data_IF_496104516995
#
_entry.id   IF_496104516995
#
_cell.length_a   1.000
_cell.length_b   1.000
_cell.length_c   1.000
_cell.angle_alpha   90.00
_cell.angle_beta   90.00
_cell.angle_gamma   90.00
#
_symmetry.space_group_name_H-M   'P 1'
#
loop_
_entity.id
_entity.type
_entity.pdbx_description
1 polymer ?
#
# COMPACT_ATOMS: atom_id res chain seq x y z
N UNK A 1 -7.50 19.48 7.43
CA UNK A 1 -7.57 18.88 6.08
C UNK A 1 -8.46 19.40 5.68
N UNK A 2 -8.91 20.54 4.69
CA UNK A 2 -10.58 21.15 3.88
C UNK A 2 -10.45 19.87 2.76
N UNK A 3 -10.93 20.50 2.33
CA UNK A 3 -11.35 20.02 0.91
C UNK A 3 -10.42 20.30 -0.51
N UNK A 4 -10.39 21.85 -0.11
CA UNK A 4 -9.65 22.31 -1.07
C UNK A 4 -7.87 22.32 -1.02
N UNK A 5 -7.80 21.90 0.21
CA UNK A 5 -6.43 21.22 1.08
C UNK A 5 -6.36 19.99 0.37
N UNK A 6 -6.85 18.93 0.46
CA UNK A 6 -7.11 17.94 -0.27
C UNK A 6 -6.59 17.68 -1.44
N UNK A 7 -7.25 18.66 -2.40
CA UNK A 7 -7.40 18.61 -4.15
C UNK A 7 -6.29 19.46 -4.83
N UNK A 8 -5.31 20.34 -3.86
CA UNK A 8 -4.58 20.90 -3.43
C UNK A 8 -2.85 20.01 -3.58
N UNK A 9 -3.10 19.18 -2.30
CA UNK A 9 -2.18 18.20 -2.12
C UNK A 9 -1.62 16.95 -2.89
N UNK A 10 -2.42 16.70 -3.76
CA UNK A 10 -2.02 15.43 -5.09
C UNK A 10 -1.81 14.33 -4.29
N UNK A 11 -2.22 13.89 -3.45
CA UNK A 11 -0.84 12.77 -2.52
C UNK A 11 -1.67 11.08 -3.30
N UNK A 12 -3.09 11.31 -3.81
CA UNK A 12 -3.88 10.01 -4.79
C UNK A 12 -4.78 10.10 -5.56
N UNK A 13 -4.45 10.17 -7.04
CA UNK A 13 -5.65 10.09 -7.99
C UNK A 13 -7.07 9.68 -7.97
N UNK A 14 -7.57 8.48 -7.16
CA UNK A 14 -8.67 8.63 -6.44
C UNK A 14 -8.53 9.35 -5.38
N UNK A 15 -8.22 9.68 -4.48
CA UNK A 15 -8.98 10.33 -3.00
C UNK A 15 -9.16 11.87 -4.59
N UNK A 16 -8.36 12.27 -5.12
CA UNK A 16 -8.48 13.69 -5.93
C UNK A 16 -9.47 13.39 -6.78
N UNK A 17 -9.89 12.35 -7.18
CA UNK A 17 -10.93 12.22 -8.28
C UNK A 17 -12.52 12.11 -7.33
N UNK A 18 -12.29 11.55 -6.62
CA UNK A 18 -13.36 11.86 -5.16
C UNK A 18 -13.92 13.41 -4.50
N UNK A 19 -13.24 13.58 -4.29
CA UNK A 19 -12.81 15.40 -4.21
C UNK A 19 -13.24 16.41 -4.91
N UNK A 20 -12.77 16.22 -6.33
CA UNK A 20 -13.10 16.67 -7.25
C UNK A 20 -15.16 16.42 -7.91
N UNK A 21 -15.32 15.31 -7.64
CA UNK A 21 -16.68 15.09 -7.93
C UNK A 21 -17.89 15.34 -6.96
N UNK A 22 -17.20 15.28 -5.50
CA UNK A 22 -17.84 16.15 -4.44
C UNK A 22 -18.13 17.72 -4.57
N UNK A 23 -16.53 18.49 -5.37
CA UNK A 23 -16.68 19.61 -4.84
C UNK A 23 -17.56 20.34 -6.32
N UNK A 24 -17.65 19.49 -7.19
CA UNK A 24 -18.74 19.69 -8.47
C UNK A 24 -20.02 19.56 -8.01
N UNK A 25 -20.64 18.72 -6.91
CA UNK A 25 -22.32 18.62 -6.10
C UNK A 25 -22.15 19.64 -5.17
N UNK A 26 -21.28 20.12 -4.39
CA UNK A 26 -21.51 21.66 -3.58
C UNK A 26 -21.38 22.79 -4.42
N UNK A 27 -20.71 22.63 -5.86
CA UNK A 27 -21.48 24.14 -6.59
C UNK A 27 -22.50 23.71 -7.32
N UNK A 28 -23.37 22.83 -7.29
CA UNK A 28 -24.77 22.35 -7.84
C UNK A 28 -24.54 21.95 -8.77
N UNK A 29 -23.78 21.10 -9.33
CA UNK A 29 -23.52 20.36 -10.58
C UNK A 29 -24.37 19.84 -10.62
N UNK A 30 -25.43 18.96 -11.67
CA UNK A 30 -25.97 17.73 -11.72
C UNK A 30 -25.25 16.66 -11.99
N UNK A 31 -26.01 15.21 -12.01
CA UNK A 31 -25.09 14.12 -11.99
C UNK A 31 -24.42 13.61 -13.43
N UNK A 32 -25.29 14.76 -14.66
CA UNK A 32 -25.22 14.29 -16.06
C UNK A 32 -24.15 15.43 -16.65
N UNK A 33 -23.66 16.35 -15.86
CA UNK A 33 -22.91 16.92 -16.03
C UNK A 33 -21.58 16.86 -15.65
N UNK A 34 -21.56 16.14 -14.63
CA UNK A 34 -20.25 15.45 -13.93
C UNK A 34 -19.80 13.88 -14.41
N UNK A 35 -20.59 13.52 -14.76
CA UNK A 35 -19.95 11.84 -15.48
C UNK A 35 -19.39 11.98 -16.62
N UNK A 36 -20.09 12.99 -17.57
CA UNK A 36 -18.85 13.52 -19.19
C UNK A 36 -17.38 13.60 -18.42
N UNK A 37 -17.32 14.55 -17.65
CA UNK A 37 -16.07 15.55 -17.17
C UNK A 37 -15.03 14.28 -16.29
N UNK A 38 -15.59 13.47 -15.37
CA UNK A 38 -14.64 12.76 -14.82
C UNK A 38 -14.81 11.34 -15.28
N UNK A 39 -15.43 10.78 -16.32
CA UNK A 39 -15.33 9.51 -16.71
C UNK A 39 -16.18 8.69 -15.97
N UNK A 40 -17.16 8.82 -14.99
CA UNK A 40 -17.58 8.14 -13.88
C UNK A 40 -19.38 7.99 -14.15
N UNK A 41 -19.31 7.08 -13.68
CA UNK A 41 -20.89 6.82 -13.49
C UNK A 41 -21.48 7.44 -12.19
N UNK A 42 -22.92 7.60 -12.01
CA UNK A 42 -23.97 8.77 -11.01
C UNK A 42 -23.61 8.03 -10.00
N UNK A 43 -23.72 6.63 -9.62
CA UNK A 43 -23.15 5.55 -8.36
C UNK A 43 -22.39 5.97 -8.23
N UNK A 44 -20.80 6.43 -8.25
CA UNK A 44 -19.55 6.82 -7.98
C UNK A 44 -19.98 8.18 -7.39
N UNK A 45 -20.82 8.72 -8.14
CA UNK A 45 -20.74 10.99 -7.49
C UNK A 45 -21.69 10.18 -6.27
N UNK A 46 -22.64 9.74 -6.17
CA UNK A 46 -23.59 9.64 -5.26
C UNK A 46 -23.22 8.74 -3.84
N UNK A 47 -21.99 7.71 -4.13
CA UNK A 47 -21.51 7.18 -3.27
C UNK A 47 -20.23 8.16 -2.23
N UNK A 48 -19.61 9.12 -3.34
CA UNK A 48 -18.63 10.29 -2.88
C UNK A 48 -19.42 11.13 -2.23
N UNK A 49 -20.52 11.79 -2.75
CA UNK A 49 -21.35 12.82 -2.10
C UNK A 49 -21.56 12.14 -0.81
N UNK A 50 -22.60 11.12 -0.50
CA UNK A 50 -22.90 10.49 0.58
C UNK A 50 -21.57 10.49 1.66
N UNK A 51 -20.28 9.83 1.71
CA UNK A 51 -19.32 9.61 2.53
C UNK A 51 -18.81 11.06 2.71
N UNK A 52 -18.96 11.96 2.09
CA UNK A 52 -18.32 12.97 2.46
C UNK A 52 -19.19 14.24 3.53
N UNK A 53 -20.46 13.96 3.29
CA UNK A 53 -21.62 14.07 4.07
C UNK A 53 -21.60 13.63 5.39
N UNK A 54 -21.57 11.97 5.76
CA UNK A 54 -21.24 11.40 6.54
C UNK A 54 -19.86 11.71 7.86
N UNK A 55 -19.23 11.79 6.50
CA UNK A 55 -17.46 11.34 7.35
C UNK A 55 -16.46 12.59 7.37
N UNK A 56 -17.17 13.79 6.22
CA UNK A 56 -16.15 15.05 5.69
C UNK A 56 -15.15 14.36 4.66
N UNK A 57 -14.12 15.50 4.77
CA UNK A 57 -12.92 14.99 3.84
C UNK A 57 -12.71 13.39 4.19
N UNK A 58 -12.31 12.87 5.54
CA UNK A 58 -12.14 11.47 5.77
C UNK A 58 -13.00 10.14 5.06
N UNK A 59 -13.87 10.83 4.61
CA UNK A 59 -14.47 10.12 4.02
C UNK A 59 -14.29 9.80 2.44
N UNK A 60 -13.44 10.57 1.49
CA UNK A 60 -12.64 10.60 0.70
C UNK A 60 -11.36 9.87 0.85
N UNK A 61 -10.77 9.63 1.93
CA UNK A 61 -9.46 9.44 1.95
C UNK A 61 -9.73 7.40 1.58
N UNK A 62 -8.49 6.73 0.82
CA UNK A 62 -8.65 5.73 1.01
C UNK A 62 -8.42 5.00 2.77
N UNK A 63 -9.47 3.95 2.94
CA UNK A 63 -9.51 3.85 3.90
C UNK A 63 -8.63 2.60 3.93
N UNK A 64 -8.53 1.52 2.43
CA UNK A 64 -7.41 0.69 2.32
C UNK A 64 -6.48 1.63 1.68
N UNK A 65 -5.35 1.65 2.44
CA UNK A 65 -3.89 2.09 1.56
C UNK A 65 -3.90 0.29 1.44
N UNK A 66 -3.22 -0.24 0.35
CA UNK A 66 -3.14 -1.13 -0.21
C UNK A 66 -2.17 -1.69 0.65
N UNK A 67 -2.06 -3.25 0.76
CA UNK A 67 -0.86 -3.66 1.66
C UNK A 67 0.02 -2.75 1.37
N UNK A 68 0.94 -2.36 2.10
CA UNK A 68 2.41 -1.83 1.83
C UNK A 68 3.38 -2.37 1.00
N UNK A 69 3.02 -3.49 0.09
CA UNK A 69 3.53 -4.51 -0.37
C UNK A 69 4.34 -4.42 -0.93
N UNK A 70 5.15 -3.13 -0.72
CA UNK A 70 6.32 -3.28 -1.89
C UNK A 70 7.53 -2.20 -0.96
N UNK A 71 8.81 -2.36 -0.76
CA UNK A 71 9.25 -1.73 -0.84
C UNK A 71 9.30 -0.63 -1.73
N UNK A 72 9.55 0.77 -1.56
CA UNK A 72 10.25 1.86 -2.61
C UNK A 72 11.22 1.45 -2.94
N UNK A 73 11.21 1.62 -4.13
CA UNK A 73 12.63 1.95 -5.22
C UNK A 73 13.95 2.37 -4.60
N UNK A 74 14.27 2.91 -3.93
CA UNK A 74 15.49 3.55 -2.67
C UNK A 74 15.45 2.10 -1.31
N UNK A 75 14.56 2.05 -0.82
CA UNK A 75 14.14 0.87 0.40
C UNK A 75 15.08 -0.54 -0.42
N UNK A 76 14.16 -0.71 -1.38
CA UNK A 76 14.42 -2.13 -2.37
C UNK A 76 16.10 -1.89 -2.48
N UNK A 77 16.36 -0.99 -3.03
CA UNK A 77 17.96 -1.09 -3.56
C UNK A 77 19.07 -0.97 -1.85
N UNK A 78 18.39 -0.59 -1.08
CA UNK A 78 19.04 -0.39 0.38
C UNK A 78 18.94 -1.94 0.85
N UNK A 79 18.52 -2.92 0.94
CA UNK A 79 17.81 -4.25 0.95
C UNK A 79 18.96 -4.80 0.37
N UNK A 80 18.53 -4.81 -0.91
CA UNK A 80 19.57 -5.63 -1.75
C UNK A 80 20.95 -5.35 -1.84
N UNK A 81 21.74 -4.05 -1.13
CA UNK A 81 22.88 -3.91 -1.13
C UNK A 81 23.06 -4.30 0.66
N UNK A 82 22.44 -4.44 1.62
CA UNK A 82 22.53 -5.00 2.90
C UNK A 82 22.39 -6.44 2.93
N UNK A 83 21.55 -6.87 1.73
CA UNK A 83 22.18 -8.81 1.55
C UNK A 83 23.07 -8.88 0.84
N UNK A 84 23.75 -7.72 0.18
CA UNK A 84 25.05 -7.75 -0.49
C UNK A 84 25.98 -8.00 0.23
N UNK A 85 26.02 -6.74 0.95
CA UNK A 85 26.94 -7.02 2.52
C UNK A 85 26.99 -8.36 3.43
N UNK A 86 26.38 -8.95 3.24
CA UNK A 86 26.42 -9.95 3.75
C UNK A 86 26.90 -11.70 3.66
N UNK A 87 28.01 -12.10 3.91
CA UNK A 87 28.64 -13.29 3.46
C UNK A 87 27.31 -14.67 2.88
N UNK A 88 26.18 -14.31 4.25
CA UNK A 88 25.51 -15.51 4.01
C UNK A 88 23.96 -14.50 4.90
N UNK A 89 23.16 -14.96 4.18
CA UNK A 89 21.72 -14.66 4.98
C UNK A 89 21.07 -15.23 4.44
N UNK A 90 19.37 -15.98 5.20
CA UNK A 90 18.76 -16.27 5.78
C UNK A 90 17.26 -15.80 4.85
N UNK A 91 16.40 -16.58 4.35
CA UNK A 91 15.39 -15.41 3.95
C UNK A 91 14.63 -15.04 5.49
N UNK A 92 14.92 -15.46 6.00
CA UNK A 92 14.08 -15.01 7.83
C UNK A 92 14.60 -13.67 8.18
N UNK A 93 16.10 -13.72 8.15
CA UNK A 93 16.67 -12.51 8.20
C UNK A 93 16.77 -11.49 6.92
N UNK A 94 16.05 -11.63 6.09
CA UNK A 94 15.46 -10.54 5.23
C UNK A 94 14.41 -9.84 5.74
N UNK A 95 13.40 -11.01 6.02
CA UNK A 95 12.07 -10.85 6.13
C UNK A 95 12.02 -9.82 7.52
N UNK A 96 12.89 -10.07 9.01
CA UNK A 96 13.01 -9.71 9.86
C UNK A 96 13.79 -8.33 9.81
N UNK A 97 14.45 -8.06 8.98
CA UNK A 97 15.18 -6.53 8.83
C UNK A 97 14.00 -6.01 7.98
N UNK A 98 13.36 -6.43 6.73
CA UNK A 98 12.37 -5.39 6.50
C UNK A 98 11.30 -4.86 6.99
N UNK A 99 10.98 -6.24 8.19
CA UNK A 99 10.05 -5.44 8.94
C UNK A 99 10.42 -4.28 10.27
N UNK A 100 11.33 -4.75 10.88
CA UNK A 100 12.59 -3.59 11.43
C UNK A 100 12.44 -2.78 10.70
N UNK A 101 12.74 -2.65 9.81
CA UNK A 101 13.62 -1.34 8.66
C UNK A 101 12.14 -0.35 8.55
N UNK A 102 11.22 -0.77 7.99
CA UNK A 102 10.53 -0.07 6.78
C UNK A 102 8.96 -0.93 7.09
N UNK A 103 9.04 -1.78 8.57
CA UNK A 103 7.26 -2.03 8.67
C UNK A 103 6.49 -2.92 7.50
N UNK A 104 7.34 -3.39 6.50
CA UNK A 104 6.63 -4.12 5.56
C UNK A 104 7.56 -5.73 5.44
N UNK A 105 5.85 -6.12 5.75
CA UNK A 105 5.63 -7.47 5.78
C UNK A 105 5.27 -8.36 4.38
N UNK A 106 5.61 -8.73 3.84
CA UNK A 106 5.07 -10.05 2.51
C UNK A 106 4.45 -10.95 2.82
N UNK A 107 3.18 -11.25 1.75
CA UNK A 107 2.39 -11.97 2.21
C UNK A 107 3.32 -13.80 1.84
N UNK A 108 4.07 -13.76 0.58
CA UNK A 108 4.22 -14.55 0.17
C UNK A 108 5.73 -15.00 0.20
N UNK A 109 6.16 -15.88 0.72
CA UNK A 109 7.63 -16.08 0.87
C UNK A 109 8.59 -16.09 -0.37
N UNK A 110 7.96 -15.75 -1.82
CA UNK A 110 8.33 -16.10 -2.71
C UNK A 110 8.95 -14.71 -2.86
N UNK A 111 8.40 -13.57 -2.08
CA UNK A 111 8.59 -12.25 -2.68
C UNK A 111 10.24 -12.42 -1.80
N UNK A 112 10.14 -12.63 -0.94
CA UNK A 112 12.05 -12.67 -0.35
C UNK A 112 12.96 -13.57 -1.07
N UNK A 113 12.63 -14.35 -1.91
CA UNK A 113 13.62 -15.18 -2.31
C UNK A 113 13.89 -14.22 -3.73
N UNK A 114 13.07 -13.64 -4.10
CA UNK A 114 13.25 -12.85 -5.39
C UNK A 114 14.06 -11.72 -5.17
N UNK A 115 14.15 -10.89 -3.81
CA UNK A 115 15.32 -9.95 -3.20
C UNK A 115 16.51 -10.72 -3.07
N UNK A 116 16.85 -11.76 -2.56
CA UNK A 116 17.82 -12.53 -2.68
C UNK A 116 18.60 -12.79 -3.93
N UNK A 117 17.45 -13.24 -4.83
CA UNK A 117 17.71 -13.38 -6.28
C UNK A 117 18.80 -12.37 -6.90
N UNK A 118 17.92 -10.87 -6.59
CA UNK A 118 18.20 -9.68 -7.13
C UNK A 118 19.90 -9.34 -6.59
N UNK A 119 19.81 -9.49 -5.49
CA UNK A 119 20.99 -9.37 -4.56
C UNK A 119 22.12 -10.37 -5.37
N UNK A 120 21.92 -11.63 -5.81
CA UNK A 120 23.13 -12.11 -6.45
C UNK A 120 23.45 -13.17 -5.75
N UNK A 121 22.90 -13.79 -4.77
CA UNK A 121 22.69 -14.77 -3.70
C UNK A 121 22.38 -16.24 -4.38
N UNK A 122 23.43 -17.31 -4.15
CA UNK A 122 22.96 -18.30 -4.64
C UNK A 122 22.36 -19.39 -3.70
N UNK A 123 21.39 -19.60 -3.99
CA UNK A 123 20.28 -20.34 -3.12
C UNK A 123 21.36 -21.98 -2.43
N UNK A 124 21.85 -22.20 -1.28
CA UNK A 124 22.59 -23.32 -0.83
C UNK A 124 21.52 -23.22 0.56
N UNK A 125 20.67 -24.95 0.74
CA UNK A 125 19.89 -25.26 1.24
C UNK A 125 20.54 -25.18 2.95
N UNK A 126 20.64 -24.49 3.69
CA UNK A 126 21.17 -24.78 4.65
C UNK A 126 19.74 -25.32 5.98
N UNK A 127 19.95 -25.98 6.31
CA UNK A 127 19.13 -26.61 7.57
C UNK A 127 18.55 -25.60 9.03
N UNK A 128 17.55 -25.65 8.90
CA UNK A 128 16.55 -24.87 9.49
C UNK A 128 16.69 -24.66 10.99
N UNK A 129 16.52 -23.75 11.58
CA UNK A 129 15.39 -23.46 13.01
C UNK A 129 14.71 -22.14 12.56
N UNK A 130 13.40 -22.37 12.91
CA UNK A 130 12.42 -21.91 12.29
C UNK A 130 11.85 -20.46 13.82
N UNK A 131 12.33 -19.65 13.72
CA UNK A 131 11.81 -19.00 15.32
C UNK A 131 9.98 -18.77 15.56
N UNK A 132 10.25 -18.98 17.06
CA UNK A 132 8.93 -19.41 17.82
C UNK A 132 7.85 -18.06 17.60
N UNK A 133 8.57 -16.82 17.33
CA UNK A 133 7.58 -15.76 16.85
C UNK A 133 6.95 -15.95 15.70
N UNK A 134 7.20 -16.80 14.52
CA UNK A 134 6.59 -16.85 13.56
C UNK A 134 5.59 -17.64 13.42
N UNK A 135 5.99 -18.72 14.10
CA UNK A 135 4.92 -19.74 14.40
C UNK A 135 3.24 -19.62 15.29
N UNK A 136 3.44 -18.46 15.91
CA UNK A 136 2.44 -17.78 16.17
C UNK A 136 2.17 -16.70 15.25
N UNK A 137 2.21 -15.89 14.53
CA UNK A 137 1.87 -15.31 12.92
C UNK A 137 0.88 -16.27 11.80
N UNK A 138 1.44 -17.20 11.65
CA UNK A 138 1.09 -18.14 10.69
C UNK A 138 -0.36 -18.79 11.35
N UNK A 139 -0.62 -19.43 12.29
CA UNK A 139 -1.95 -19.68 13.03
C UNK A 139 -2.75 -18.43 13.47
N UNK A 140 -2.81 -17.54 12.83
CA UNK A 140 -3.48 -15.69 13.38
C UNK A 140 -4.17 -15.47 11.69
N UNK A 141 -3.62 -16.06 10.69
CA UNK A 141 -3.38 -15.09 9.39
C UNK A 141 -4.69 -16.35 8.61
N UNK A 142 -4.38 -17.50 9.01
CA UNK A 142 -5.08 -18.68 8.42
C UNK A 142 -6.59 -18.88 8.11
N UNK A 143 -7.45 -18.02 8.89
CA UNK A 143 -8.88 -17.86 9.26
C UNK A 143 -10.06 -16.90 8.88
#
# INVERSE_FOLDING_TARGET
MTLEELIASNRDPRELKRAIAVKMRLQGLKHREIKPVLGVHSSYISRWERRYREQGVKGLELAYKGSSGYLKHSQLTEVIQWIKSKTQTSVWEVMDYIEQSYGVVYCSLQSYYELLKKAGMSWHKGKKKVPDTIALWWRNTTR
#
